data_IF_593582268684
#
_entry.id   IF_593582268684
#
_cell.length_a   1.000
_cell.length_b   1.000
_cell.length_c   1.000
_cell.angle_alpha   90.00
_cell.angle_beta   90.00
_cell.angle_gamma   90.00
#
_symmetry.space_group_name_H-M   'P 1'
#
loop_
_entity.id
_entity.type
_entity.pdbx_description
1 polymer ?
#
# COMPACT_ATOMS: atom_id res chain seq x y z
N UNK A 1 -19.23 -23.49 -31.13
CA UNK A 1 -18.85 -23.38 -29.47
C UNK A 1 -17.80 -21.98 -29.51
N UNK A 2 -18.27 -21.33 -29.38
CA UNK A 2 -17.37 -19.93 -29.01
C UNK A 2 -16.90 -19.95 -27.23
N UNK A 3 -15.66 -19.78 -27.30
CA UNK A 3 -14.81 -19.40 -26.11
C UNK A 3 -14.73 -18.05 -26.03
N UNK A 4 -15.88 -17.25 -25.04
CA UNK A 4 -15.30 -15.92 -24.77
C UNK A 4 -14.89 -16.06 -23.45
N UNK A 5 -13.25 -15.67 -23.79
CA UNK A 5 -12.19 -15.05 -22.64
C UNK A 5 -12.66 -14.21 -21.69
N UNK A 6 -13.58 -14.06 -20.69
CA UNK A 6 -13.73 -12.92 -20.01
C UNK A 6 -12.17 -12.92 -19.28
N UNK A 7 -11.53 -11.46 -19.74
CA UNK A 7 -10.53 -11.08 -19.33
C UNK A 7 -11.06 -10.54 -17.90
N UNK A 8 -11.30 -11.46 -16.85
CA UNK A 8 -11.80 -10.79 -15.24
C UNK A 8 -10.50 -10.24 -14.60
N UNK A 9 -10.69 -9.42 -14.03
CA UNK A 9 -9.36 -8.28 -13.54
C UNK A 9 -8.94 -9.56 -12.45
N UNK A 10 -7.54 -9.61 -12.59
CA UNK A 10 -7.08 -10.25 -11.81
C UNK A 10 -7.06 -9.53 -9.93
N UNK A 11 -8.24 -9.69 -9.73
CA UNK A 11 -8.26 -9.30 -8.04
C UNK A 11 -7.79 -10.09 -7.23
N UNK A 12 -6.76 -9.52 -6.98
CA UNK A 12 -6.18 -9.95 -5.19
C UNK A 12 -7.02 -10.19 -4.53
N UNK A 13 -7.94 -11.48 -4.65
CA UNK A 13 -8.43 -11.65 -3.51
C UNK A 13 -7.97 -12.99 -2.84
N UNK A 14 -7.69 -12.62 -1.16
CA UNK A 14 -7.71 -13.82 -0.55
C UNK A 14 -6.28 -12.94 0.73
N UNK A 15 -6.27 -12.23 0.51
CA UNK A 15 -4.96 -11.92 1.88
C UNK A 15 -5.85 -11.17 3.10
N UNK A 16 -7.15 -10.89 2.61
CA UNK A 16 -8.13 -10.12 3.66
C UNK A 16 -7.91 -8.71 4.08
N UNK A 17 -8.52 -7.75 5.00
CA UNK A 17 -8.48 -6.78 5.41
C UNK A 17 -9.19 -6.11 4.39
N UNK A 18 -8.58 -4.16 4.95
CA UNK A 18 -8.86 -3.59 4.01
C UNK A 18 -7.97 -2.86 3.34
N UNK A 19 -8.21 -2.09 1.82
CA UNK A 19 -7.03 -1.43 1.03
C UNK A 19 -7.28 -0.23 1.98
N UNK A 20 -6.10 -0.16 1.98
CA UNK A 20 -5.30 1.62 2.35
C UNK A 20 -6.03 2.82 1.24
N UNK A 21 -6.72 2.43 0.26
CA UNK A 21 -7.74 3.42 -0.56
C UNK A 21 -8.95 3.54 -0.55
N UNK A 22 -9.14 2.46 0.81
CA UNK A 22 -10.29 2.43 1.56
C UNK A 22 -10.85 3.64 2.27
N UNK A 23 -12.26 4.04 2.14
CA UNK A 23 -12.40 5.55 3.31
C UNK A 23 -12.11 5.38 4.89
N UNK A 24 -12.51 3.48 5.32
CA UNK A 24 -12.22 3.52 6.69
C UNK A 24 -11.04 2.90 6.59
N UNK A 25 -10.11 2.85 6.07
CA UNK A 25 -8.54 2.91 6.44
C UNK A 25 -8.24 4.34 6.66
N UNK A 26 -8.78 5.04 5.52
CA UNK A 26 -8.30 6.50 5.92
C UNK A 26 -8.73 7.62 7.22
N UNK A 27 -10.39 7.04 7.38
CA UNK A 27 -11.06 7.49 8.75
C UNK A 27 -10.31 6.91 10.35
N UNK A 28 -9.64 5.74 9.87
CA UNK A 28 -9.80 5.05 11.21
C UNK A 28 -8.44 5.03 11.79
N UNK A 29 -7.54 5.40 10.86
CA UNK A 29 -5.89 5.45 10.99
C UNK A 29 -5.80 6.55 11.11
N UNK A 30 -4.88 7.09 12.31
CA UNK A 30 -4.05 7.88 11.88
C UNK A 30 -2.81 8.21 11.50
N UNK A 31 -2.00 9.55 10.80
CA UNK A 31 -0.39 9.28 9.92
C UNK A 31 0.64 8.73 10.77
N UNK A 32 0.40 8.66 12.48
CA UNK A 32 1.53 8.12 13.27
C UNK A 32 1.41 6.39 13.37
N UNK A 33 -0.16 5.63 13.03
CA UNK A 33 -0.40 4.89 12.81
C UNK A 33 0.05 4.06 11.70
N UNK A 34 -0.15 4.81 10.66
CA UNK A 34 0.35 4.67 9.18
C UNK A 34 1.56 4.38 9.03
N UNK A 35 2.72 5.36 9.78
CA UNK A 35 4.27 5.33 9.79
C UNK A 35 4.74 3.99 10.74
N UNK A 36 4.08 4.02 12.02
CA UNK A 36 4.22 2.87 12.54
C UNK A 36 4.25 1.41 11.88
N UNK A 37 3.00 1.18 11.08
CA UNK A 37 2.55 -0.03 10.49
C UNK A 37 3.42 -0.28 9.51
N UNK A 38 3.95 0.76 8.70
CA UNK A 38 4.89 0.86 7.50
C UNK A 38 6.33 0.31 7.79
N UNK A 39 6.56 1.14 8.54
CA UNK A 39 8.21 1.07 8.96
C UNK A 39 7.91 -0.19 9.28
N UNK A 40 7.20 -1.42 10.14
CA UNK A 40 7.65 -2.72 10.51
C UNK A 40 7.12 -3.58 9.26
N UNK A 41 6.03 -3.09 8.27
CA UNK A 41 5.62 -4.20 7.72
C UNK A 41 6.59 -4.06 6.27
N UNK A 42 7.66 -3.09 6.29
CA UNK A 42 8.51 -2.65 4.99
C UNK A 42 9.86 -3.63 5.47
N UNK A 43 10.13 -3.46 6.53
CA UNK A 43 11.54 -4.02 7.43
C UNK A 43 11.99 -5.28 6.97
N UNK A 44 11.51 -6.00 7.03
CA UNK A 44 11.36 -7.13 6.05
C UNK A 44 12.08 -7.64 4.83
N UNK A 45 11.24 -6.91 3.95
CA UNK A 45 11.75 -6.41 2.80
C UNK A 45 13.18 -5.85 2.45
N UNK A 46 13.54 -4.76 3.51
CA UNK A 46 14.79 -4.32 3.01
C UNK A 46 15.41 -5.36 3.70
N UNK A 47 15.82 -6.02 4.74
CA UNK A 47 16.47 -6.76 5.36
C UNK A 47 16.78 -8.32 4.27
N UNK A 48 15.83 -8.30 3.49
CA UNK A 48 16.20 -9.09 2.31
C UNK A 48 16.57 -8.21 0.77
N UNK A 49 17.13 -6.92 1.23
CA UNK A 49 18.08 -6.23 0.19
C UNK A 49 16.65 -6.45 -0.85
N UNK A 50 15.75 -5.93 -0.94
CA UNK A 50 14.58 -5.63 -1.18
C UNK A 50 13.71 -4.66 -1.33
N UNK A 51 13.38 -3.71 -2.26
CA UNK A 51 12.79 -2.47 -2.37
C UNK A 51 11.43 -2.41 -2.93
N UNK A 52 10.38 -2.33 -2.44
CA UNK A 52 8.93 -1.89 -3.17
C UNK A 52 8.98 -0.58 -4.04
N UNK A 53 8.67 -0.30 -5.23
CA UNK A 53 8.56 0.83 -6.00
C UNK A 53 7.12 1.21 -6.23
N UNK A 54 5.92 0.39 -6.24
CA UNK A 54 5.02 0.33 -6.62
C UNK A 54 4.01 0.99 -5.56
N UNK A 55 3.93 2.39 -5.08
CA UNK A 55 3.79 2.90 -3.52
C UNK A 55 1.76 3.48 -3.69
N UNK A 56 1.09 2.76 -4.51
CA UNK A 56 -0.03 2.77 -4.67
C UNK A 56 -0.76 2.21 -3.24
N UNK A 57 -1.97 3.11 -3.14
CA UNK A 57 -2.72 2.95 -1.77
C UNK A 57 -3.01 1.12 -1.88
N UNK A 58 -3.82 1.06 -3.19
CA UNK A 58 -4.27 0.19 -3.23
C UNK A 58 -3.61 -1.83 -3.41
N UNK A 59 -2.18 -1.14 -3.62
CA UNK A 59 -1.48 -2.22 -3.22
C UNK A 59 -1.18 -2.22 -1.82
N UNK A 60 -1.80 -2.05 -0.56
CA UNK A 60 -1.50 -1.97 0.76
C UNK A 60 -2.85 -2.56 1.27
N UNK A 61 -2.91 -3.87 1.98
CA UNK A 61 -4.27 -3.76 3.07
C UNK A 61 -3.65 -3.78 4.49
N UNK A 62 -4.82 -3.06 4.98
CA UNK A 62 -4.86 -3.38 6.53
C UNK A 62 -5.02 -4.44 6.82
N UNK A 63 -4.77 -5.18 7.48
CA UNK A 63 -5.43 -6.42 8.29
C UNK A 63 -4.77 -6.79 9.93
N UNK A 64 -5.51 -6.79 10.07
CA UNK A 64 -5.02 -6.79 11.72
C UNK A 64 -4.75 -5.89 12.78
N UNK A 65 -4.76 -4.61 12.14
CA UNK A 65 -3.53 -3.14 11.94
C UNK A 65 -2.50 -3.65 11.94
N UNK A 66 -2.25 -4.30 10.87
CA UNK A 66 -0.53 -4.51 10.19
C UNK A 66 -1.04 -3.80 8.67
N UNK A 67 0.41 -3.16 7.76
CA UNK A 67 0.11 -3.34 6.55
C UNK A 67 0.66 -4.63 5.99
N UNK A 68 0.23 -5.00 4.91
CA UNK A 68 0.26 -6.21 4.06
C UNK A 68 0.85 -5.17 2.51
N UNK A 69 1.95 -5.41 2.40
CA UNK A 69 2.41 -5.19 0.91
C UNK A 69 1.72 -6.46 -0.06
N UNK A 70 1.14 -5.73 -1.14
CA UNK A 70 0.71 -6.72 -2.35
C UNK A 70 1.00 -6.13 -3.60
N UNK A 71 1.18 -6.91 -4.74
CA UNK A 71 1.45 -6.35 -5.79
C UNK A 71 2.85 -6.33 -5.94
N UNK A 72 3.96 -7.33 -5.82
CA UNK A 72 5.46 -7.46 -5.55
C UNK A 72 6.13 -7.73 -7.14
N UNK A 73 5.13 -8.08 -7.68
CA UNK A 73 5.78 -7.79 -9.23
C UNK A 73 6.69 -6.16 -9.93
N UNK A 74 6.59 -5.41 -9.10
CA UNK A 74 7.77 -4.12 -9.28
C UNK A 74 8.54 -4.28 -8.39
N UNK A 75 8.60 -5.27 -7.39
CA UNK A 75 9.80 -5.24 -6.10
C UNK A 75 11.22 -5.40 -7.02
N UNK A 76 12.37 -4.67 -6.18
CA UNK A 76 13.83 -4.90 -6.82
C UNK A 76 14.99 -4.86 -5.86
N UNK A 77 15.72 -4.90 -6.56
CA UNK A 77 16.90 -4.79 -5.50
C UNK A 77 17.58 -3.73 -5.05
N UNK A 78 17.58 -3.73 -3.10
CA UNK A 78 18.08 -2.41 -3.09
C UNK A 78 19.31 -2.05 -3.00
N UNK A 79 19.45 -0.48 -3.87
CA UNK A 79 20.89 -0.16 -4.29
C UNK A 79 21.20 0.68 -3.25
N UNK A 80 20.38 1.40 -1.86
CA UNK A 80 21.04 1.97 -1.33
C UNK A 80 21.05 1.54 0.26
N UNK A 81 21.40 2.41 1.13
CA UNK A 81 20.73 2.35 2.36
C UNK A 81 19.53 2.24 2.96
N UNK A 82 19.69 1.01 3.72
CA UNK A 82 18.46 0.55 4.15
C UNK A 82 16.90 1.40 5.07
N UNK A 83 17.77 2.41 5.95
CA UNK A 83 17.07 3.41 6.49
C UNK A 83 17.02 4.71 5.59
N UNK A 84 17.33 5.17 4.18
CA UNK A 84 17.39 5.90 3.59
C UNK A 84 16.20 5.46 2.66
N UNK A 85 16.06 3.93 2.31
CA UNK A 85 15.14 3.31 1.46
C UNK A 85 13.60 3.50 2.05
N UNK A 86 13.75 3.29 3.78
CA UNK A 86 12.86 3.46 4.15
C UNK A 86 11.88 4.65 4.55
N UNK A 87 12.79 5.48 4.70
CA UNK A 87 12.38 6.90 4.91
C UNK A 87 11.58 7.20 3.38
N UNK A 88 12.26 6.82 2.37
CA UNK A 88 11.75 7.52 0.68
C UNK A 88 10.30 6.62 0.58
N UNK A 89 10.01 5.23 0.80
CA UNK A 89 8.58 4.46 1.00
C UNK A 89 8.31 5.02 1.45
N UNK A 90 8.34 5.36 3.09
CA UNK A 90 7.00 6.16 3.84
C UNK A 90 7.14 7.44 3.69
N UNK A 91 7.50 8.48 2.73
CA UNK A 91 7.28 9.60 2.02
C UNK A 91 6.62 9.36 0.87
N UNK A 92 7.21 8.83 -0.31
CA UNK A 92 5.90 8.16 -1.05
C UNK A 92 4.50 7.88 -0.52
N UNK A 93 4.74 6.57 -0.07
CA UNK A 93 2.81 6.03 0.25
C UNK A 93 2.15 7.83 1.50
N UNK A 94 3.09 8.43 1.85
CA UNK A 94 2.29 9.70 2.64
C UNK A 94 1.72 10.71 1.97
N UNK A 95 3.00 10.99 0.30
CA UNK A 95 2.06 11.86 0.14
C UNK A 95 0.84 10.93 -0.91
N UNK A 96 0.97 10.39 -1.36
CA UNK A 96 -0.63 9.24 -1.69
C UNK A 96 -1.62 9.69 -1.04
N UNK A 97 -1.20 9.32 0.77
CA UNK A 97 -2.01 9.19 1.59
C UNK A 97 -2.90 10.55 1.79
N UNK A 98 -2.17 11.58 1.84
CA UNK A 98 -2.82 12.74 2.12
C UNK A 98 -3.03 13.69 1.01
N UNK A 99 -3.12 13.05 -0.38
CA UNK A 99 -3.50 13.25 -1.60
C UNK A 99 -5.14 12.88 -1.78
N UNK A 100 -5.00 11.50 -1.13
CA UNK A 100 -6.70 10.53 -1.07
C UNK A 100 -7.52 11.74 0.19
N UNK A 101 -6.75 11.99 1.16
CA UNK A 101 -7.37 12.22 2.73
C UNK A 101 -8.38 13.27 1.90
N UNK A 102 -7.22 14.77 1.18
CA UNK A 102 -7.94 15.90 0.78
C UNK A 102 -9.28 15.72 -0.01
N UNK A 103 -8.60 14.92 -1.41
CA UNK A 103 -10.46 14.44 -1.93
C UNK A 103 -11.51 14.39 -1.13
N UNK A 104 -10.91 13.29 -0.26
CA UNK A 104 -11.89 12.60 0.99
C UNK A 104 -12.72 14.02 1.79
N UNK A 105 -11.64 15.04 2.28
CA UNK A 105 -12.30 16.19 2.80
C UNK A 105 -12.64 16.92 1.80
N UNK A 106 -12.60 17.18 0.68
CA UNK A 106 -13.21 17.97 -0.05
C UNK A 106 -14.59 17.24 -0.75
N UNK A 107 -14.70 16.41 -1.65
CA UNK A 107 -16.02 15.53 -1.61
C UNK A 107 -16.99 14.59 -0.60
N UNK A 108 -16.23 14.08 0.27
CA UNK A 108 -17.14 12.81 0.97
C UNK A 108 -17.26 11.79 0.66
N UNK A 109 -17.06 11.50 -0.50
CA UNK A 109 -16.87 10.59 -1.42
C UNK A 109 -15.33 10.38 -1.85
N UNK A 110 -14.90 8.84 -1.76
CA UNK A 110 -13.87 8.41 -2.97
C UNK A 110 -13.86 6.88 -3.32
N UNK A 111 -13.92 6.90 -4.58
CA UNK A 111 -14.56 5.64 -5.09
C UNK A 111 -13.19 4.43 -4.92
#
# INVERSE_FOLDING_TARGET
>A
MSWTFMAGSKRFRDVGGVSLYHRSALVETSESQIKVMLLAAYRPMLNLNIVHEDWKLDNFNLVDGRIVFLDLELASELDHDREYAAEMGYAALLEKWNVFRMQYEEYGEVE
#
